data_IF_046049179502
#
_entry.id   IF_046049179502
#
_cell.length_a   1.000
_cell.length_b   1.000
_cell.length_c   1.000
_cell.angle_alpha   90.00
_cell.angle_beta   90.00
_cell.angle_gamma   90.00
#
_symmetry.space_group_name_H-M   'P 1'
#
loop_
_entity.id
_entity.type
_entity.pdbx_description
1 polymer ?
#
# COMPACT_ATOMS: atom_id res chain seq x y z
N UNK A 1 -2.55 7.88 4.73
CA UNK A 1 -2.93 7.73 6.07
C UNK A 1 -4.85 7.81 6.25
N UNK A 2 -5.36 9.31 5.96
CA UNK A 2 -6.80 9.19 5.87
C UNK A 2 -7.85 9.35 4.94
N UNK A 3 -7.40 9.28 3.43
CA UNK A 3 -8.20 8.63 2.85
C UNK A 3 -8.35 6.85 2.72
N UNK A 4 -6.77 6.25 2.85
CA UNK A 4 -6.80 4.60 2.80
C UNK A 4 -7.42 4.07 4.16
N UNK A 5 -7.70 4.81 5.47
CA UNK A 5 -8.25 4.57 6.18
C UNK A 5 -10.00 4.88 6.15
N UNK A 6 -10.38 5.54 5.65
CA UNK A 6 -11.47 5.96 4.83
C UNK A 6 -12.23 4.96 4.33
N UNK A 7 -11.13 4.29 3.09
CA UNK A 7 -11.65 3.43 2.16
C UNK A 7 -11.61 2.02 2.85
N UNK A 8 -10.57 1.78 3.40
CA UNK A 8 -10.70 0.36 4.03
C UNK A 8 -11.48 0.07 4.82
N UNK A 9 -11.76 0.85 5.69
CA UNK A 9 -13.54 0.93 6.36
C UNK A 9 -14.39 0.88 5.51
N UNK A 10 -14.36 1.81 4.22
CA UNK A 10 -16.20 1.63 3.50
C UNK A 10 -15.59 0.13 2.45
N UNK A 11 -14.70 -0.11 2.42
CA UNK A 11 -15.03 -1.22 2.08
C UNK A 11 -15.20 -2.51 2.52
N UNK A 12 -14.63 -2.38 3.92
CA UNK A 12 -14.90 -3.59 5.31
C UNK A 12 -16.30 -3.69 5.36
N UNK A 13 -16.89 -2.12 5.45
CA UNK A 13 -18.35 -2.37 5.56
C UNK A 13 -19.59 -2.61 4.59
N UNK A 14 -18.97 -2.88 3.37
CA UNK A 14 -19.75 -2.51 2.15
C UNK A 14 -20.41 -1.59 1.46
N UNK A 15 -19.87 -0.69 2.31
CA UNK A 15 -20.49 1.18 2.25
C UNK A 15 -19.68 1.89 0.72
N UNK A 16 -18.58 1.53 0.30
CA UNK A 16 -17.93 2.07 -0.56
C UNK A 16 -18.98 2.89 -1.97
N UNK A 17 -18.01 3.70 -1.86
CA UNK A 17 -18.75 4.72 -3.15
C UNK A 17 -17.85 4.86 -3.63
N UNK A 18 -18.01 5.44 -5.23
CA UNK A 18 -17.10 5.94 -6.16
C UNK A 18 -16.30 7.26 -6.13
N UNK A 19 -16.90 7.98 -5.29
CA UNK A 19 -16.44 9.10 -4.62
C UNK A 19 -15.16 8.99 -3.67
N UNK A 20 -15.23 7.58 -3.01
CA UNK A 20 -14.69 7.38 -2.11
C UNK A 20 -13.19 6.55 -3.00
N UNK A 21 -13.82 5.96 -3.14
CA UNK A 21 -12.69 4.97 -4.57
C UNK A 21 -11.80 6.36 -5.11
N UNK A 22 -12.26 7.19 -5.61
CA UNK A 22 -11.65 7.82 -6.88
C UNK A 22 -10.77 8.65 -5.71
N UNK A 23 -11.23 9.55 -4.59
CA UNK A 23 -10.22 10.42 -3.91
C UNK A 23 -9.37 9.43 -2.85
N UNK A 24 -9.33 8.10 -2.89
CA UNK A 24 -8.49 7.35 -2.38
C UNK A 24 -7.61 6.99 -3.81
N UNK A 25 -7.31 6.62 -4.77
CA UNK A 25 -6.77 6.41 -5.69
C UNK A 25 -5.75 7.83 -6.17
N UNK A 26 -6.38 8.79 -6.13
CA UNK A 26 -5.56 10.02 -6.31
C UNK A 26 -5.49 10.59 -5.37
N UNK A 27 -5.35 10.29 -4.26
CA UNK A 27 -4.52 10.26 -2.87
C UNK A 27 -3.09 9.27 -2.74
N UNK A 28 -3.40 8.29 -3.39
CA UNK A 28 -2.38 6.79 -3.50
C UNK A 28 -1.70 7.11 -4.52
N UNK A 29 -1.84 7.98 -5.25
CA UNK A 29 -1.16 8.42 -6.60
C UNK A 29 -0.33 9.42 -6.37
N UNK A 30 -0.71 10.58 -5.73
CA UNK A 30 0.50 11.72 -5.54
C UNK A 30 1.25 11.12 -3.97
N UNK A 31 0.68 10.40 -3.00
CA UNK A 31 1.93 9.53 -2.04
C UNK A 31 2.77 9.25 -2.89
N UNK A 32 2.41 7.88 -3.79
CA UNK A 32 3.17 6.99 -4.07
C UNK A 32 4.66 7.77 -5.12
N UNK A 33 3.82 8.81 -5.88
CA UNK A 33 4.96 9.74 -6.62
C UNK A 33 5.52 10.43 -5.80
N UNK A 34 5.60 11.26 -5.07
CA UNK A 34 6.51 11.45 -3.80
C UNK A 34 7.22 10.77 -2.85
N UNK A 35 7.31 9.68 -2.55
CA UNK A 35 7.77 8.23 -1.98
C UNK A 35 8.85 8.16 -3.05
N UNK A 36 8.17 7.61 -3.97
CA UNK A 36 8.76 7.06 -5.25
C UNK A 36 10.15 7.90 -5.80
N UNK A 37 9.27 9.27 -5.81
CA UNK A 37 10.58 10.29 -6.22
C UNK A 37 11.93 10.63 -4.77
N UNK A 38 11.14 10.93 -3.83
CA UNK A 38 12.41 10.88 -2.44
C UNK A 38 13.75 9.87 -3.19
N UNK A 39 13.20 8.50 -3.19
CA UNK A 39 13.85 7.41 -3.30
C UNK A 39 14.92 7.22 -4.69
N UNK A 40 14.31 7.68 -5.48
CA UNK A 40 14.99 7.74 -6.99
C UNK A 40 16.45 8.25 -6.50
N UNK A 41 16.52 9.12 -5.60
CA UNK A 41 18.12 9.59 -5.01
C UNK A 41 19.16 8.40 -4.41
N UNK A 42 18.58 7.17 -4.41
CA UNK A 42 19.06 5.94 -3.95
C UNK A 42 19.69 6.14 -2.46
N UNK A 43 19.70 7.23 -1.69
CA UNK A 43 20.09 7.45 -0.42
C UNK A 43 19.74 6.07 0.32
N UNK A 44 18.84 5.25 0.32
CA UNK A 44 18.89 3.69 0.86
C UNK A 44 17.31 4.20 1.66
N UNK A 45 16.90 5.14 1.69
CA UNK A 45 15.81 5.31 2.55
C UNK A 45 14.68 6.52 2.56
N UNK A 46 13.44 6.62 2.68
CA UNK A 46 12.77 7.56 2.46
C UNK A 46 13.44 9.40 2.60
N UNK A 47 13.99 9.22 4.31
CA UNK A 47 14.83 10.42 4.35
C UNK A 47 15.95 10.19 4.95
N UNK A 48 16.67 10.25 3.60
CA UNK A 48 18.36 9.89 3.55
C UNK A 48 18.82 8.74 3.45
N UNK A 49 19.74 8.56 4.73
CA UNK A 49 20.89 7.52 4.65
C UNK A 49 20.15 6.33 5.84
N UNK A 50 19.31 7.32 6.70
CA UNK A 50 18.99 6.29 7.77
C UNK A 50 17.30 6.01 8.06
N UNK A 51 17.28 4.62 8.63
CA UNK A 51 15.49 4.12 8.83
C UNK A 51 15.21 5.38 10.13
N UNK A 52 13.72 5.48 9.63
CA UNK A 52 13.26 6.93 10.27
C UNK A 52 11.93 6.50 10.24
N UNK A 53 11.11 7.19 10.80
CA UNK A 53 9.54 7.56 11.04
C UNK A 53 8.89 6.86 9.86
N UNK A 54 9.63 8.03 8.99
CA UNK A 54 9.04 8.07 7.58
C UNK A 54 9.00 6.33 6.81
N UNK A 55 9.59 5.55 7.02
CA UNK A 55 9.96 4.44 6.58
C UNK A 55 8.86 3.99 6.95
N UNK A 56 8.70 3.69 8.27
CA UNK A 56 7.88 2.88 9.41
C UNK A 56 6.44 3.34 8.72
N UNK A 57 6.00 4.54 8.85
CA UNK A 57 4.54 5.05 8.40
C UNK A 57 4.31 4.54 6.74
N UNK A 58 5.61 4.51 5.75
CA UNK A 58 5.22 4.32 4.78
C UNK A 58 5.31 2.35 4.59
N UNK A 59 5.96 1.42 5.04
CA UNK A 59 5.56 0.50 4.95
C UNK A 59 4.33 0.46 5.89
N UNK A 60 3.66 0.65 7.36
CA UNK A 60 2.46 0.42 7.49
C UNK A 60 1.61 0.47 6.68
N UNK A 61 1.34 1.81 5.79
CA UNK A 61 0.57 2.64 5.09
C UNK A 61 0.34 1.42 3.94
N UNK A 62 1.35 1.14 2.87
CA UNK A 62 1.46 0.30 1.98
C UNK A 62 0.92 -1.19 2.42
N UNK A 63 1.02 -1.99 3.50
CA UNK A 63 0.56 -2.65 3.84
C UNK A 63 -1.00 -3.06 4.25
N UNK A 64 -1.45 -2.01 4.51
CA UNK A 64 -2.82 -1.88 5.05
C UNK A 64 -3.59 -1.45 3.83
N UNK A 65 -2.55 -1.18 2.53
CA UNK A 65 -3.50 -1.21 1.57
C UNK A 65 -4.27 -3.28 0.60
N UNK A 66 -2.83 -4.24 1.44
CA UNK A 66 -3.24 -5.60 1.34
C UNK A 66 -4.36 -5.83 1.63
N UNK A 67 -5.32 -5.36 2.34
CA UNK A 67 -6.76 -5.47 3.04
C UNK A 67 -7.61 -5.49 1.83
N UNK A 68 -7.15 -5.20 0.54
CA UNK A 68 -7.82 -5.11 -0.60
C UNK A 68 -8.20 -6.88 -1.24
N UNK A 69 -6.71 -7.55 -0.53
CA UNK A 69 -6.62 -8.65 -1.56
C UNK A 69 -8.35 -9.35 -1.13
N UNK A 70 -9.26 -9.74 -0.39
CA UNK A 70 -9.55 -10.74 0.42
C UNK A 70 -11.01 -9.63 -0.66
N UNK A 71 -10.92 -8.85 -1.05
CA UNK A 71 -12.08 -7.90 -1.83
C UNK A 71 -11.96 -7.62 -3.06
N UNK A 72 -11.35 -8.75 -3.77
CA UNK A 72 -10.92 -7.80 -4.87
C UNK A 72 -12.34 -8.36 -6.17
N UNK A 73 -13.09 -9.13 -5.76
CA UNK A 73 -14.38 -10.07 -6.36
C UNK A 73 -15.36 -8.75 -5.78
N UNK A 74 -15.25 -8.16 -5.10
CA UNK A 74 -16.62 -7.35 -4.41
C UNK A 74 -16.13 -6.07 -5.37
N UNK A 75 -14.79 -5.82 -5.36
CA UNK A 75 -14.61 -4.18 -6.41
C UNK A 75 -15.17 -4.69 -7.81
N UNK A 76 -14.40 -5.67 -8.05
CA UNK A 76 -14.69 -6.27 -9.56
C UNK A 76 -16.93 -6.14 -9.84
N UNK A 77 -17.04 -6.72 -8.92
CA UNK A 77 -18.79 -6.62 -9.55
C UNK A 77 -19.39 -5.00 -9.14
N UNK A 78 -18.21 -3.77 -8.87
CA UNK A 78 -18.46 -2.67 -8.94
C UNK A 78 -17.87 -2.30 -10.40
N UNK A 79 -17.23 -2.37 -11.40
CA UNK A 79 -16.62 -2.24 -11.95
C UNK A 79 -15.38 -1.12 -11.62
N UNK A 80 -14.84 -1.58 -10.47
CA UNK A 80 -13.57 -1.52 -9.65
C UNK A 80 -12.41 -2.07 -9.62
N UNK A 81 -10.97 -1.76 -9.76
CA UNK A 81 -9.87 -2.46 -9.51
C UNK A 81 -9.57 -2.27 -8.60
N UNK A 82 -8.49 -3.12 -7.92
CA UNK A 82 -7.67 -2.66 -6.37
C UNK A 82 -7.15 -1.76 -6.63
N UNK A 83 -6.51 -0.75 -5.78
CA UNK A 83 -5.57 0.43 -5.54
C UNK A 83 -4.14 -0.07 -5.78
N UNK A 84 -3.51 -1.10 -5.25
CA UNK A 84 -2.69 -2.11 -5.03
C UNK A 84 -2.51 -3.22 -6.93
N UNK A 85 -3.51 -2.98 -7.70
CA UNK A 85 -3.90 -3.69 -8.73
C UNK A 85 -2.88 -2.87 -9.86
N UNK A 86 -2.38 -3.43 -10.96
CA UNK A 86 -2.35 -3.31 -12.49
C UNK A 86 -0.93 -2.85 -12.22
N UNK A 87 -0.06 -1.67 -12.90
CA UNK A 87 1.19 -1.55 -12.98
C UNK A 87 1.67 -0.51 -11.96
N UNK A 88 1.31 -0.72 -10.71
CA UNK A 88 1.34 -0.07 -9.59
C UNK A 88 3.55 -0.12 -9.52
N UNK A 89 3.87 -1.37 -9.70
CA UNK A 89 5.37 -1.97 -9.67
C UNK A 89 6.52 -1.36 -10.67
N UNK A 90 5.32 -0.97 -11.91
CA UNK A 90 6.14 -0.24 -12.87
C UNK A 90 5.71 1.51 -12.73
N UNK A 91 5.15 1.67 -12.16
CA UNK A 91 4.95 3.29 -12.27
C UNK A 91 5.84 3.66 -10.38
N UNK A 92 5.67 3.02 -9.76
CA UNK A 92 6.37 3.25 -8.53
C UNK A 92 7.80 2.68 -8.28
N UNK A 93 8.36 2.14 -8.95
CA UNK A 93 9.66 1.37 -9.08
C UNK A 93 10.88 1.69 -8.05
N UNK A 94 10.55 2.71 -7.32
CA UNK A 94 11.52 2.92 -6.72
C UNK A 94 10.72 2.96 -4.67
N UNK A 95 9.77 2.99 -4.95
CA UNK A 95 8.46 2.75 -3.55
C UNK A 95 8.42 1.32 -3.71
N UNK A 96 8.26 0.48 -4.65
CA UNK A 96 7.85 -0.73 -4.51
C UNK A 96 9.04 -1.45 -4.17
N UNK A 97 10.39 -1.27 -4.57
CA UNK A 97 11.49 -1.98 -4.38
C UNK A 97 11.86 -1.86 -2.92
N UNK A 98 11.70 -0.70 -2.13
CA UNK A 98 12.05 0.00 -0.83
C UNK A 98 10.98 -0.89 -0.53
N UNK A 99 9.51 -0.80 0.03
CA UNK A 99 8.81 -1.82 0.43
C UNK A 99 9.24 -3.33 0.36
N UNK A 100 9.72 -3.63 -0.51
CA UNK A 100 10.04 -5.56 -0.65
C UNK A 100 11.00 -5.37 0.57
N UNK A 101 12.08 -4.25 0.35
CA UNK A 101 13.09 -4.54 1.12
C UNK A 101 13.11 -4.70 2.38
N UNK A 102 11.89 -3.32 3.08
CA UNK A 102 11.42 -3.04 4.46
C UNK A 102 11.12 -4.46 5.17
N UNK A 103 10.01 -5.23 3.74
CA UNK A 103 9.40 -6.44 4.32
C UNK A 103 10.08 -7.13 4.75
N UNK A 104 11.03 -7.39 4.54
CA UNK A 104 12.53 -8.31 4.99
C UNK A 104 13.32 -7.94 5.46
N UNK A 105 13.16 -6.91 5.89
CA UNK A 105 14.58 -5.96 7.01
C UNK A 105 14.44 -6.50 8.64
N UNK A 106 14.65 -6.84 9.62
CA UNK A 106 15.02 -7.71 11.14
C UNK A 106 13.68 -7.06 11.94
N UNK A 107 14.28 -5.38 11.77
CA UNK A 107 13.18 -4.52 12.45
C UNK A 107 11.31 -4.49 12.06
N UNK A 108 11.12 -5.04 11.04
CA UNK A 108 9.98 -5.23 10.35
C UNK A 108 9.02 -6.77 10.15
N UNK A 109 9.98 -7.59 9.31
CA UNK A 109 9.56 -8.66 9.32
C UNK A 109 8.72 -9.68 10.29
N UNK A 110 9.29 -9.36 11.30
CA UNK A 110 8.51 -10.16 13.02
C UNK A 110 6.95 -9.73 12.72
N UNK A 111 6.91 -8.44 12.34
CA UNK A 111 5.12 -7.99 12.01
C UNK A 111 4.81 -7.78 11.05
N UNK A 112 5.45 -7.56 9.99
CA UNK A 112 4.76 -7.69 8.56
C UNK A 112 4.63 -9.64 7.92
N UNK A 113 5.75 -10.47 7.94
CA UNK A 113 5.34 -11.56 7.81
C UNK A 113 4.04 -12.26 8.26
N UNK A 114 3.69 -12.26 9.85
CA UNK A 114 2.54 -12.70 10.04
C UNK A 114 1.31 -11.86 8.99
N UNK A 115 1.42 -11.17 9.28
CA UNK A 115 0.21 -9.81 8.64
C UNK A 115 0.25 -10.15 7.43
N UNK A 116 0.83 -9.93 6.46
CA UNK A 116 1.15 -10.34 5.07
C UNK A 116 0.44 -12.11 4.54
N UNK A 117 0.79 -12.90 5.64
CA UNK A 117 0.59 -14.48 5.44
C UNK A 117 -1.33 -14.81 5.58
N UNK A 118 -2.24 -13.97 6.36
CA UNK A 118 -3.48 -13.71 6.45
C UNK A 118 -3.82 -13.36 5.10
N UNK A 119 -3.32 -12.83 4.28
CA UNK A 119 -4.34 -12.16 2.60
C UNK A 119 -3.42 -13.25 2.02
N UNK A 120 -2.87 -13.87 1.81
CA UNK A 120 -2.08 -15.37 1.08
C UNK A 120 -2.91 -16.56 1.37
N UNK A 121 -4.01 -16.79 3.02
CA UNK A 121 -4.50 -17.96 2.74
C UNK A 121 -5.85 -17.18 2.73
N UNK A 122 -6.27 -16.15 2.40
CA UNK A 122 -7.38 -16.23 2.35
C UNK A 122 -8.19 -15.59 0.67
N UNK A 123 -7.12 -15.81 -0.10
CA UNK A 123 -7.02 -16.09 -1.60
C UNK A 123 -6.60 -17.26 -1.87
N UNK A 124 -5.99 -18.24 -1.13
CA UNK A 124 -6.08 -19.40 -1.49
C UNK A 124 -6.85 -20.63 -1.73
#
# INVERSE_FOLDING_TARGET
ARDSQIYLLALASGSLSEEIYQRTRDAFAVYMSGINSALSAGRGFVVGERLTLADVCFAAELGLFHNEKPRVQDLKKRGLEPILSGNVDQQFPHAMAHFAKLSKHPAFAPDMDPYMQKFERATA
#
